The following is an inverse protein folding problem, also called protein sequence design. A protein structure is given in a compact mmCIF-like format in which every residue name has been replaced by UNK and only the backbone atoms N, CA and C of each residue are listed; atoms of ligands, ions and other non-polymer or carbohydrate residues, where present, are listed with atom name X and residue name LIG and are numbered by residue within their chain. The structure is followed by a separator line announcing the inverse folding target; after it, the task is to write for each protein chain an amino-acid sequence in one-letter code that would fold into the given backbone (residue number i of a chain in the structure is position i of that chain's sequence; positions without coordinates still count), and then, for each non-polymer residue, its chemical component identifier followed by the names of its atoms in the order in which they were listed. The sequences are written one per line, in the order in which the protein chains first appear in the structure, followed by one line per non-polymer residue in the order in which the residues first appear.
data_IF_801685858375
#
_entry.id   IF_801685858375
#
_cell.length_a   1.000
_cell.length_b   1.000
_cell.length_c   1.000
_cell.angle_alpha   90.00
_cell.angle_beta   90.00
_cell.angle_gamma   90.00
#
_symmetry.space_group_name_H-M   'P 1'
#
loop_
_entity.id
_entity.type
_entity.pdbx_description
1 polymer ?
#
# COMPACT_ATOMS: atom_id res chain seq x y z
N UNK A 1 76.98 28.32 3.16
CA UNK A 1 76.14 29.08 2.19
C UNK A 1 74.90 28.35 1.57
N UNK A 2 73.84 29.30 2.14
CA UNK A 2 72.87 29.04 1.87
C UNK A 2 72.13 30.13 1.91
N UNK A 3 70.82 30.59 0.47
CA UNK A 3 70.20 31.94 -0.17
C UNK A 3 68.98 31.37 -0.36
N UNK A 4 68.23 31.89 0.28
CA UNK A 4 66.65 32.43 -0.17
C UNK A 4 66.27 32.07 -1.59
N UNK A 5 64.92 31.75 -1.41
CA UNK A 5 64.05 32.41 -1.22
C UNK A 5 63.27 33.24 -2.49
N UNK A 6 61.61 32.67 -2.41
CA UNK A 6 60.14 33.29 -3.76
C UNK A 6 60.20 32.82 -4.69
N UNK A 7 59.44 32.13 -5.16
CA UNK A 7 58.32 31.74 -6.37
C UNK A 7 57.03 32.11 -6.52
N UNK A 8 56.30 32.96 -7.06
CA UNK A 8 54.78 33.22 -6.12
C UNK A 8 53.93 32.42 -7.15
N UNK A 9 52.52 32.45 -6.18
CA UNK A 9 51.15 32.12 -7.28
C UNK A 9 51.02 32.08 -8.72
N UNK A 10 50.25 31.26 -8.92
CA UNK A 10 49.19 31.65 -9.95
C UNK A 10 48.11 30.08 -9.81
N UNK A 11 46.68 30.86 -9.07
CA UNK A 11 45.68 30.18 -8.99
C UNK A 11 44.94 29.49 -10.34
N UNK A 12 45.22 27.86 -10.00
CA UNK A 12 44.36 27.01 -10.97
C UNK A 12 43.18 26.66 -9.75
N UNK A 13 42.26 27.22 -10.49
CA UNK A 13 40.82 26.75 -9.50
C UNK A 13 40.09 25.50 -10.41
N UNK A 14 40.82 24.48 -10.06
CA UNK A 14 40.15 23.07 -10.31
C UNK A 14 39.14 22.67 -9.32
N UNK A 15 37.62 22.83 -10.42
CA UNK A 15 36.43 22.48 -10.02
C UNK A 15 36.29 21.02 -10.35
N UNK A 16 36.46 20.51 -8.96
CA UNK A 16 36.24 18.80 -8.83
C UNK A 16 35.37 19.11 -7.48
N UNK A 17 34.20 18.66 -8.23
CA UNK A 17 32.77 18.73 -6.78
C UNK A 17 31.95 18.90 -7.80
N UNK A 18 31.06 17.76 -8.20
CA UNK A 18 29.90 17.03 -8.60
C UNK A 18 29.99 15.33 -9.01
N UNK A 19 30.49 14.79 -8.24
CA UNK A 19 30.35 13.23 -8.46
C UNK A 19 28.78 13.07 -8.30
N UNK A 20 28.10 12.95 -9.60
CA UNK A 20 26.57 12.37 -9.51
C UNK A 20 26.60 11.17 -8.63
N UNK A 21 25.43 10.62 -7.61
CA UNK A 21 25.32 9.57 -7.45
C UNK A 21 24.90 8.81 -8.37
N UNK A 22 25.31 8.01 -9.08
CA UNK A 22 25.32 7.26 -10.22
C UNK A 22 25.18 5.74 -10.22
N UNK A 23 24.26 5.47 -9.01
CA UNK A 23 24.51 4.01 -8.35
C UNK A 23 23.60 3.89 -7.05
N UNK A 24 22.47 3.58 -7.14
CA UNK A 24 21.38 2.74 -7.22
C UNK A 24 20.29 3.40 -5.26
N UNK A 25 20.44 4.83 -5.23
CA UNK A 25 19.20 5.32 -4.44
C UNK A 25 18.53 5.90 -5.00
N UNK A 26 17.66 5.76 -5.78
CA UNK A 26 16.74 6.19 -6.15
C UNK A 26 15.25 5.51 -5.72
N UNK A 27 14.53 6.56 -5.18
CA UNK A 27 13.33 5.93 -4.69
C UNK A 27 12.47 5.18 -5.59
N UNK A 28 11.66 4.36 -4.68
CA UNK A 28 10.98 3.22 -5.61
C UNK A 28 9.82 3.63 -6.08
N UNK A 29 9.44 3.70 -7.19
CA UNK A 29 8.10 4.10 -7.69
C UNK A 29 7.01 3.17 -6.83
N UNK A 30 5.54 3.85 -6.34
CA UNK A 30 4.57 3.21 -5.99
C UNK A 30 4.00 2.15 -6.50
N UNK A 31 4.17 0.67 -5.58
CA UNK A 31 3.61 -0.49 -5.87
C UNK A 31 2.53 -0.50 -5.98
N UNK A 32 1.86 -1.73 -6.64
CA UNK A 32 0.55 -2.03 -6.65
C UNK A 32 0.21 -2.78 -5.06
N UNK A 33 -1.00 -2.46 -4.58
CA UNK A 33 -1.66 -2.83 -3.55
C UNK A 33 -3.19 -3.17 -3.99
N UNK A 34 -3.66 -4.49 -3.59
CA UNK A 34 -5.38 -4.29 -2.76
C UNK A 34 -5.47 -3.99 -1.65
N UNK A 35 -6.72 -3.15 -1.47
CA UNK A 35 -7.33 -2.71 -0.76
C UNK A 35 -8.05 -3.65 -0.22
N UNK A 36 -8.25 -3.63 1.09
CA UNK A 36 -9.17 -4.81 1.67
C UNK A 36 -9.93 -3.86 2.73
N UNK A 37 -11.39 -3.57 3.00
CA UNK A 37 -12.05 -4.00 1.71
C UNK A 37 -11.47 -3.39 0.66
N UNK A 38 -12.08 -3.36 -0.61
CA UNK A 38 -12.37 -2.90 -1.94
C UNK A 38 -13.02 -1.62 -1.78
N UNK A 39 -12.15 -0.06 -2.46
CA UNK A 39 -12.77 1.36 -2.55
C UNK A 39 -12.93 1.28 -3.79
N UNK A 40 -13.64 2.14 -3.73
CA UNK A 40 -14.42 3.19 -5.23
C UNK A 40 -13.14 3.96 -5.06
N UNK A 41 -12.69 4.37 -6.98
CA UNK A 41 -11.98 5.32 -7.20
C UNK A 41 -12.09 6.44 -6.20
N UNK A 42 -13.13 7.54 -5.97
CA UNK A 42 -13.56 8.41 -5.15
C UNK A 42 -13.03 8.09 -3.60
N UNK A 43 -13.84 7.03 -2.72
CA UNK A 43 -12.94 7.11 -2.00
C UNK A 43 -11.55 6.93 -1.63
N UNK A 44 -10.50 6.43 -2.33
CA UNK A 44 -9.41 6.03 -2.46
C UNK A 44 -9.11 7.84 -2.29
N UNK A 45 -9.17 8.67 -3.35
CA UNK A 45 -8.88 9.79 -3.39
C UNK A 45 -9.55 11.19 -2.26
N UNK A 46 -10.50 10.69 -2.20
CA UNK A 46 -10.95 11.23 -0.57
C UNK A 46 -9.84 10.57 0.51
N UNK A 47 -9.89 9.66 1.36
CA UNK A 47 -9.18 9.28 2.22
C UNK A 47 -7.61 9.89 1.69
N UNK A 48 -7.08 10.00 0.62
CA UNK A 48 -5.63 10.47 0.17
C UNK A 48 -5.77 11.95 0.49
N UNK A 49 -6.72 12.93 0.11
CA UNK A 49 -6.92 13.97 0.38
C UNK A 49 -7.04 14.33 1.96
N UNK A 50 -8.09 13.88 2.74
CA UNK A 50 -8.23 13.82 4.32
C UNK A 50 -6.75 13.94 4.69
N UNK A 51 -5.81 12.56 4.73
CA UNK A 51 -4.38 12.22 4.91
C UNK A 51 -3.82 13.70 4.74
N UNK A 52 -3.53 14.09 3.63
CA UNK A 52 -2.75 15.27 3.45
C UNK A 52 -3.10 16.46 4.27
N UNK A 53 -4.56 16.91 4.21
CA UNK A 53 -5.25 17.80 5.24
C UNK A 53 -5.11 18.23 6.33
N UNK A 54 -4.65 17.15 6.93
CA UNK A 54 -4.76 15.91 8.39
C UNK A 54 -3.48 15.76 9.22
N UNK A 55 -2.24 15.57 8.43
CA UNK A 55 -1.04 14.73 8.56
C UNK A 55 0.02 15.14 9.47
N UNK A 56 0.00 16.76 9.37
CA UNK A 56 0.65 17.71 10.34
C UNK A 56 0.27 17.89 11.86
N UNK A 57 -1.10 16.85 11.90
CA UNK A 57 -1.34 16.12 13.53
C UNK A 57 -0.93 15.70 13.91
N UNK A 58 -0.33 13.77 13.09
CA UNK A 58 0.81 13.15 13.95
C UNK A 58 1.99 13.63 14.19
N UNK A 59 2.54 15.15 13.97
CA UNK A 59 3.53 15.33 14.87
C UNK A 59 4.53 15.91 13.18
N UNK A 60 6.05 15.78 14.02
CA UNK A 60 6.63 16.64 13.01
C UNK A 60 6.81 18.01 12.50
N UNK A 61 7.44 18.16 11.83
CA UNK A 61 7.58 19.45 11.05
C UNK A 61 6.36 19.53 9.86
N UNK A 62 5.63 20.58 9.46
CA UNK A 62 4.75 20.70 8.75
C UNK A 62 5.78 20.94 7.30
N UNK A 63 6.67 21.64 7.28
CA UNK A 63 7.39 21.73 6.09
C UNK A 63 7.95 20.82 5.63
N UNK A 64 8.17 19.47 6.46
CA UNK A 64 8.61 18.07 5.68
C UNK A 64 7.35 17.53 5.07
N UNK A 65 6.42 17.50 6.02
CA UNK A 65 4.42 17.21 5.34
C UNK A 65 4.57 17.70 3.98
N UNK A 66 4.79 18.79 3.61
CA UNK A 66 4.63 19.55 2.60
C UNK A 66 6.25 19.22 1.48
N UNK A 67 7.36 18.91 1.95
CA UNK A 67 7.97 17.85 0.94
C UNK A 67 7.30 16.67 0.85
N UNK A 68 7.22 15.87 1.69
CA UNK A 68 6.71 14.44 1.71
C UNK A 68 5.45 14.52 0.47
N UNK A 69 4.58 15.73 0.38
CA UNK A 69 3.43 15.76 -0.33
C UNK A 69 4.20 15.47 -1.88
N UNK A 70 4.46 16.59 -1.80
CA UNK A 70 5.67 16.80 -3.37
C UNK A 70 6.06 15.48 -3.60
N UNK A 71 7.04 15.12 -2.87
CA UNK A 71 8.16 13.97 -3.35
C UNK A 71 6.81 12.55 -3.66
N UNK A 72 5.90 12.24 -2.75
CA UNK A 72 4.83 11.48 -3.45
C UNK A 72 3.95 11.56 -4.47
N UNK A 73 3.62 12.69 -5.20
CA UNK A 73 3.01 13.47 -5.82
C UNK A 73 3.90 13.35 -7.09
N UNK A 74 5.48 13.50 -7.24
CA UNK A 74 6.40 13.24 -8.14
C UNK A 74 6.56 11.61 -8.46
N UNK A 75 6.26 10.67 -7.76
CA UNK A 75 6.71 9.53 -7.38
C UNK A 75 5.36 8.83 -8.74
N UNK A 76 4.13 9.00 -7.96
CA UNK A 76 2.44 9.29 -8.79
C UNK A 76 3.09 9.41 -10.76
N UNK A 77 3.57 10.37 -11.26
CA UNK A 77 4.06 10.86 -11.92
C UNK A 77 4.86 10.38 -12.94
N UNK A 78 5.60 9.39 -12.03
CA UNK A 78 6.61 8.64 -12.45
C UNK A 78 8.28 8.75 -12.69
N UNK A 79 8.14 9.80 -11.88
CA UNK A 79 9.70 11.08 -11.35
C UNK A 79 10.46 10.68 -10.47
N UNK A 80 10.54 9.20 -10.41
CA UNK A 80 12.05 9.16 -9.43
C UNK A 80 13.01 9.45 -8.80
N UNK A 81 13.60 9.94 -10.33
CA UNK A 81 15.13 10.79 -10.16
C UNK A 81 14.65 12.44 -9.16
N UNK A 82 13.74 13.20 -10.00
CA UNK A 82 13.07 14.21 -9.23
C UNK A 82 12.61 14.08 -7.90
N UNK A 83 11.91 13.03 -7.61
CA UNK A 83 11.37 12.64 -5.62
C UNK A 83 12.45 12.29 -4.96
N UNK A 84 13.48 11.44 -5.97
CA UNK A 84 14.75 11.55 -5.06
C UNK A 84 15.56 12.59 -4.64
N UNK A 85 15.92 13.56 -5.56
CA UNK A 85 16.78 14.97 -5.45
C UNK A 85 15.64 15.62 -4.36
N UNK A 86 14.55 15.75 -4.13
CA UNK A 86 13.60 16.50 -3.67
C UNK A 86 14.05 15.75 -2.43
N UNK A 87 13.76 14.94 -1.97
CA UNK A 87 13.93 14.04 -0.88
C UNK A 87 15.14 14.61 0.06
N UNK A 88 16.54 14.25 -0.36
CA UNK A 88 18.00 14.85 -0.67
C UNK A 88 17.86 15.88 -0.29
N UNK A 89 17.41 17.11 -0.49
CA UNK A 89 17.57 18.40 -0.59
C UNK A 89 16.76 18.81 0.97
N UNK A 90 15.51 17.92 1.42
CA UNK A 90 14.77 18.32 2.73
C UNK A 90 15.64 17.50 3.68
N UNK A 91 16.69 16.65 3.62
CA UNK A 91 17.51 15.92 4.13
C UNK A 91 17.12 14.37 4.91
N UNK A 92 16.07 14.19 4.35
CA UNK A 92 14.98 13.00 4.14
C UNK A 92 15.74 11.51 4.03
N UNK A 93 15.92 10.91 4.71
CA UNK A 93 16.21 9.30 4.93
C UNK A 93 15.13 8.33 4.84
N UNK A 94 15.15 7.66 3.83
CA UNK A 94 13.79 6.64 3.06
C UNK A 94 14.13 5.06 3.24
N UNK A 95 14.27 4.08 4.22
CA UNK A 95 14.92 2.56 4.33
C UNK A 95 14.71 1.97 3.14
N UNK A 96 14.87 1.47 2.60
CA UNK A 96 15.13 0.31 1.38
C UNK A 96 14.49 1.30 -0.33
N UNK A 97 15.00 2.64 0.12
CA UNK A 97 14.08 3.48 -0.86
C UNK A 97 12.33 3.29 -1.31
N UNK A 98 11.86 3.08 0.08
CA UNK A 98 10.30 2.62 -0.52
C UNK A 98 9.80 3.11 0.74
N UNK A 99 9.06 4.61 0.41
CA UNK A 99 8.41 5.78 1.04
C UNK A 99 7.35 4.97 1.85
N UNK A 100 6.68 3.87 1.38
CA UNK A 100 5.94 3.32 2.35
C UNK A 100 6.34 2.50 3.68
N UNK A 101 8.00 2.48 4.08
CA UNK A 101 8.37 1.79 5.16
C UNK A 101 8.56 2.97 5.63
N UNK A 102 8.32 4.57 6.08
CA UNK A 102 8.04 5.31 6.43
C UNK A 102 9.22 6.19 6.30
N UNK A 103 9.36 6.96 6.39
CA UNK A 103 10.31 8.51 6.03
C UNK A 103 11.28 9.13 7.28
N UNK A 104 12.27 9.19 7.52
CA UNK A 104 12.99 9.77 8.83
C UNK A 104 13.72 11.11 8.32
N UNK A 105 13.14 12.34 9.39
CA UNK A 105 13.99 13.89 8.72
C UNK A 105 15.50 13.53 9.69
N UNK A 106 15.99 14.46 9.59
CA UNK A 106 17.28 14.98 9.82
C UNK A 106 17.58 15.24 11.53
N UNK A 107 16.56 15.56 11.86
CA UNK A 107 15.89 15.57 13.50
C UNK A 107 16.06 13.92 14.08
N UNK A 108 15.42 12.98 13.23
CA UNK A 108 14.91 11.90 13.90
C UNK A 108 13.54 11.52 14.40
N UNK A 109 13.16 12.32 13.48
CA UNK A 109 11.16 11.95 13.42
C UNK A 109 10.61 11.35 12.78
N UNK A 110 10.21 10.04 12.54
CA UNK A 110 9.40 9.06 12.00
C UNK A 110 8.08 9.92 11.14
N UNK A 111 8.08 9.80 10.40
CA UNK A 111 7.03 10.02 8.88
C UNK A 111 6.38 8.82 8.76
N UNK A 112 5.08 8.07 9.23
CA UNK A 112 4.19 6.99 8.97
C UNK A 112 3.61 8.06 7.37
N UNK A 113 3.60 7.23 5.71
CA UNK A 113 2.73 7.47 4.99
C UNK A 113 2.00 6.36 5.21
N UNK A 114 0.38 6.08 5.25
CA UNK A 114 -0.72 5.22 5.19
C UNK A 114 -0.64 4.56 3.80
N UNK A 115 -0.39 3.49 3.40
CA UNK A 115 -0.55 2.35 2.67
C UNK A 115 -1.25 2.60 1.24
N UNK A 116 -2.78 3.88 1.77
CA UNK A 116 -3.20 4.13 0.71
C UNK A 116 -2.81 5.37 -0.28
N UNK A 117 -1.79 6.05 0.48
CA UNK A 117 -1.60 7.34 0.49
C UNK A 117 0.25 6.42 -0.32
N UNK A 118 0.73 5.90 0.14
CA UNK A 118 2.11 5.71 -0.43
C UNK A 118 1.83 4.63 -1.38
N UNK A 119 0.66 3.76 -2.29
CA UNK A 119 0.53 3.14 -3.20
C UNK A 119 -0.70 2.93 -4.11
N UNK A 120 -0.37 2.16 -5.21
CA UNK A 120 -1.50 2.61 -6.06
C UNK A 120 -2.53 1.27 -5.68
N UNK A 121 -3.60 1.17 -5.85
CA UNK A 121 -4.85 0.04 -5.93
C UNK A 121 -4.74 -0.48 -7.27
N UNK A 122 -4.97 -1.60 -6.73
CA UNK A 122 -5.00 -2.47 -7.75
C UNK A 122 -6.13 -2.44 -8.62
N UNK A 123 -7.30 -2.87 -7.60
CA UNK A 123 -8.73 -2.64 -7.68
C UNK A 123 -9.27 -1.83 -7.33
N UNK A 124 -10.42 -1.59 -7.96
CA UNK A 124 -11.75 -0.72 -7.11
C UNK A 124 -12.86 -1.03 -7.10
N UNK A 125 -13.62 -1.08 -6.02
CA UNK A 125 -15.22 -1.19 -5.84
C UNK A 125 -16.00 -0.60 -6.68
N UNK A 126 -17.23 -1.44 -7.73
CA UNK A 126 -17.45 -0.67 -8.29
C UNK A 126 -18.43 0.57 -7.22
N UNK A 127 -19.09 1.36 -8.28
CA UNK A 127 -19.87 2.58 -7.42
C UNK A 127 -21.52 1.70 -7.62
N UNK A 128 -21.71 1.40 -6.50
CA UNK A 128 -23.35 1.38 -6.34
C UNK A 128 -24.11 2.51 -6.98
N UNK A 129 -25.06 2.80 -7.88
CA UNK A 129 -25.10 4.33 -8.20
C UNK A 129 -26.83 3.83 -7.75
N UNK A 130 -26.77 3.95 -6.36
CA UNK A 130 -28.36 4.04 -6.30
C UNK A 130 -28.95 5.35 -6.72
N UNK A 131 -29.55 5.01 -7.50
CA UNK A 131 -30.57 6.21 -8.43
C UNK A 131 -31.66 5.32 -7.63
N UNK A 132 -32.12 5.54 -6.41
CA UNK A 132 -33.36 5.29 -6.11
C UNK A 132 -34.01 6.40 -5.24
N UNK A 133 -35.15 6.67 -6.10
CA UNK A 133 -36.05 7.98 -5.77
C UNK A 133 -36.70 8.12 -4.17
N UNK A 134 -36.80 8.85 -3.60
CA UNK A 134 -38.32 9.10 -3.01
C UNK A 134 -38.53 8.44 -2.06
N UNK A 135 -38.99 8.12 -0.68
CA UNK A 135 -39.73 8.33 0.30
C UNK A 135 -39.75 9.48 1.80
N UNK A 136 -40.14 10.04 1.63
CA UNK A 136 -40.68 10.96 2.66
C UNK A 136 -41.27 10.00 3.90
N UNK A 137 -40.58 9.91 4.95
CA UNK A 137 -41.10 9.70 6.32
C UNK A 137 -41.17 10.49 7.03
N UNK A 138 -41.91 11.74 7.25
CA UNK A 138 -42.13 12.77 7.94
C UNK A 138 -42.47 12.34 9.36
N UNK A 139 -42.07 12.77 10.94
CA UNK A 139 -43.46 12.66 11.87
C UNK A 139 -42.87 11.58 13.19
N UNK A 140 -42.51 11.73 13.86
CA UNK A 140 -43.41 11.62 15.03
C UNK A 140 -42.17 12.47 16.60
N UNK A 141 -42.70 13.39 16.74
CA UNK A 141 -42.41 13.82 18.47
C UNK A 141 -41.87 12.89 19.27
N UNK A 142 -41.08 12.84 20.10
CA UNK A 142 -41.28 13.06 21.81
C UNK A 142 -39.84 13.21 22.61
N UNK A 143 -40.08 14.50 23.39
CA UNK A 143 -39.35 15.47 24.02
C UNK A 143 -38.62 14.27 25.35
N UNK A 144 -37.38 15.03 25.84
CA UNK A 144 -36.44 14.12 26.31
C UNK A 144 -37.01 14.41 28.29
N UNK A 145 -36.51 13.23 28.70
CA UNK A 145 -36.23 13.50 30.51
C UNK A 145 -35.95 12.06 31.06
N UNK A 146 -34.52 12.57 31.55
CA UNK A 146 -33.89 11.79 32.52
C UNK A 146 -33.05 10.72 32.57
N UNK A 147 -31.60 11.52 32.98
CA UNK A 147 -30.46 10.34 33.11
C UNK A 147 -30.08 9.35 34.06
N UNK A 148 -29.42 9.19 34.32
CA UNK A 148 -28.14 7.22 34.16
C UNK A 148 -28.26 6.47 34.67
N UNK A 149 -27.87 5.39 34.47
CA UNK A 149 -27.22 4.97 35.16
C UNK A 149 -26.87 3.63 34.62
N UNK A 150 -25.11 3.61 34.97
CA UNK A 150 -24.43 2.41 34.22
C UNK A 150 -24.45 0.74 35.01
N UNK A 151 -24.52 -0.14 34.19
CA UNK A 151 -24.27 -1.19 34.49
C UNK A 151 -23.43 -1.57 33.51
N UNK A 152 -22.29 -2.48 33.02
CA UNK A 152 -22.02 -3.44 32.21
C UNK A 152 -21.61 -4.81 32.55
N UNK A 153 -22.51 -5.91 32.58
CA UNK A 153 -22.58 -7.52 32.70
C UNK A 153 -22.27 -7.90 31.56
N UNK A 154 -20.99 -8.32 31.40
CA UNK A 154 -20.67 -10.80 31.51
C UNK A 154 -21.45 -11.02 30.61
N UNK A 155 -21.74 -11.93 29.19
CA UNK A 155 -21.93 -13.39 29.30
C UNK A 155 -21.21 -13.55 28.09
N UNK A 156 -20.59 -14.18 27.61
CA UNK A 156 -20.28 -16.07 27.46
C UNK A 156 -20.47 -16.11 26.16
N UNK A 157 -19.32 -17.14 25.59
CA UNK A 157 -19.07 -18.35 24.66
C UNK A 157 -19.84 -18.76 23.68
N UNK A 158 -19.02 -18.35 22.71
CA UNK A 158 -18.03 -19.80 21.49
C UNK A 158 -17.18 -20.03 21.33
N UNK A 159 -16.71 -21.05 21.43
CA UNK A 159 -15.89 -21.91 20.10
C UNK A 159 -14.35 -21.65 20.08
N UNK A 160 -13.58 -22.22 20.78
CA UNK A 160 -12.12 -22.30 20.68
C UNK A 160 -11.65 -23.17 19.15
N UNK A 161 -10.89 -22.69 18.78
CA UNK A 161 -10.11 -23.95 17.71
C UNK A 161 -9.16 -22.77 17.53
N UNK A 162 -8.23 -23.54 18.16
CA UNK A 162 -6.40 -23.02 17.44
C UNK A 162 -5.58 -22.42 16.80
N UNK A 163 -5.65 -21.20 17.52
CA UNK A 163 -4.82 -20.30 17.03
C UNK A 163 -3.13 -21.07 16.58
N UNK A 164 -2.87 -21.36 15.52
CA UNK A 164 -1.59 -21.88 15.23
C UNK A 164 -1.22 -20.48 14.11
N UNK A 165 -0.41 -19.59 14.55
CA UNK A 165 0.69 -19.58 14.08
C UNK A 165 1.02 -19.81 12.49
N UNK A 166 0.28 -19.07 11.40
CA UNK A 166 0.38 -18.68 10.30
C UNK A 166 0.73 -18.00 9.38
N UNK A 167 1.17 -16.84 10.10
CA UNK A 167 1.39 -15.26 9.36
C UNK A 167 2.30 -15.32 8.19
N UNK A 168 3.47 -16.09 8.26
CA UNK A 168 5.08 -16.15 7.63
C UNK A 168 4.99 -16.42 6.05
N UNK A 169 3.98 -16.40 5.46
CA UNK A 169 4.41 -16.29 3.90
C UNK A 169 2.75 -16.11 3.08
N UNK A 170 2.20 -15.00 3.44
CA UNK A 170 0.85 -15.34 2.38
C UNK A 170 2.29 -14.32 0.92
N UNK A 171 1.12 -15.01 -0.22
CA UNK A 171 1.57 -14.77 -1.55
C UNK A 171 0.62 -14.14 -2.38
N UNK A 172 0.84 -12.99 -3.18
CA UNK A 172 -0.29 -12.49 -4.21
C UNK A 172 -0.17 -13.29 -5.63
N UNK A 173 -1.47 -14.03 -5.73
CA UNK A 173 -1.90 -14.93 -6.52
C UNK A 173 -2.55 -14.11 -7.63
N UNK A 174 -2.48 -14.27 -8.61
CA UNK A 174 -3.34 -13.45 -9.76
C UNK A 174 -4.34 -14.48 -10.67
N UNK A 175 -5.44 -14.24 -10.82
CA UNK A 175 -6.42 -15.18 -11.37
C UNK A 175 -7.02 -14.61 -12.83
N UNK A 176 -7.19 -14.42 -13.71
CA UNK A 176 -7.18 -14.11 -14.46
C UNK A 176 -9.38 -14.97 -15.12
N UNK A 177 -10.14 -14.41 -14.79
CA UNK A 177 -11.21 -14.75 -15.40
C UNK A 177 -12.03 -14.05 -16.48
N UNK A 178 -12.28 -15.77 -17.12
CA UNK A 178 -12.25 -16.10 -18.55
C UNK A 178 -13.53 -14.98 -19.28
N UNK A 179 -14.17 -14.47 -18.25
CA UNK A 179 -16.20 -14.44 -18.73
C UNK A 179 -15.55 -12.74 -18.72
N UNK A 180 -14.45 -12.05 -18.22
CA UNK A 180 -14.58 -10.53 -18.17
C UNK A 180 -13.32 -10.30 -18.19
N UNK A 181 -12.78 -11.13 -18.75
CA UNK A 181 -10.96 -10.57 -18.97
C UNK A 181 -10.13 -9.71 -18.00
N UNK A 182 -10.64 -10.03 -17.26
CA UNK A 182 -10.07 -9.28 -15.48
C UNK A 182 -9.78 -10.50 -14.30
N UNK A 183 -8.71 -9.71 -14.34
CA UNK A 183 -7.60 -10.06 -13.36
C UNK A 183 -7.96 -10.02 -11.88
N UNK A 184 -8.28 -10.94 -11.24
CA UNK A 184 -8.26 -10.53 -9.94
C UNK A 184 -6.80 -11.26 -8.91
N UNK A 185 -6.92 -10.68 -7.68
CA UNK A 185 -5.58 -10.66 -7.23
C UNK A 185 -5.91 -11.16 -5.71
N UNK A 186 -5.83 -12.46 -5.01
CA UNK A 186 -6.04 -13.01 -4.02
C UNK A 186 -4.47 -12.72 -3.33
N UNK A 187 -5.06 -13.23 -1.88
CA UNK A 187 -3.70 -13.70 -0.78
C UNK A 187 -3.59 -14.42 -0.31
N UNK A 188 -2.45 -15.52 -0.44
CA UNK A 188 -2.81 -17.21 0.13
C UNK A 188 -1.41 -17.39 0.50
N UNK A 189 -1.34 -18.49 1.11
CA UNK A 189 -0.29 -18.90 1.37
C UNK A 189 0.24 -20.37 0.43
N UNK A 190 1.09 -20.30 -0.54
CA UNK A 190 1.32 -20.84 -1.68
C UNK A 190 1.43 -22.83 -1.42
N UNK A 191 2.27 -22.63 -0.04
CA UNK A 191 2.28 -23.99 0.19
C UNK A 191 1.14 -24.70 0.92
N UNK A 192 -0.07 -24.00 1.74
CA UNK A 192 -1.06 -24.42 2.24
C UNK A 192 -2.50 -25.42 0.81
N UNK A 193 -2.84 -26.12 0.92
CA UNK A 193 -3.81 -26.77 -0.36
C UNK A 193 -4.66 -25.41 -0.53
N UNK A 194 -4.82 -25.64 -1.98
CA UNK A 194 -5.68 -24.93 -2.49
C UNK A 194 -7.18 -24.48 -2.55
N UNK A 195 -7.59 -25.43 -1.31
CA UNK A 195 -9.08 -25.32 -0.32
C UNK A 195 -9.38 -24.16 0.30
N UNK A 196 -8.04 -23.58 1.21
CA UNK A 196 -7.86 -22.72 1.52
C UNK A 196 -7.91 -21.14 1.02
N UNK A 197 -7.86 -21.08 -0.53
CA UNK A 197 -8.04 -19.98 -0.72
C UNK A 197 -9.84 -19.55 -1.45
N UNK A 198 -10.69 -20.15 -0.71
CA UNK A 198 -11.99 -20.68 -0.62
C UNK A 198 -12.72 -19.04 -0.55
N UNK A 199 -12.12 -19.06 0.60
CA UNK A 199 -12.65 -17.82 1.39
C UNK A 199 -12.20 -15.78 0.69
N UNK A 200 -10.94 -16.45 0.26
CA UNK A 200 -10.33 -14.79 -0.60
C UNK A 200 -10.96 -15.36 -2.15
N UNK A 201 -11.19 -16.47 -2.07
CA UNK A 201 -11.98 -16.48 -4.05
C UNK A 201 -13.13 -15.84 -3.91
N UNK A 202 -14.21 -15.92 -2.99
CA UNK A 202 -15.64 -15.57 -2.00
C UNK A 202 -15.75 -14.07 -2.17
N UNK A 203 -14.57 -13.45 -1.42
CA UNK A 203 -14.38 -11.92 -1.15
C UNK A 203 -13.99 -11.12 -2.76
N UNK A 204 -13.07 -12.03 -3.74
CA UNK A 204 -12.89 -11.69 -5.40
C UNK A 204 -13.93 -11.88 -5.91
N UNK A 205 -15.22 -12.19 -5.78
CA UNK A 205 -16.25 -12.37 -6.97
C UNK A 205 -16.49 -13.82 -7.44
N UNK A 206 -15.44 -14.80 -7.05
CA UNK A 206 -14.96 -15.82 -8.08
C UNK A 206 -15.98 -16.83 -7.51
N UNK A 207 -16.61 -16.97 -6.59
CA UNK A 207 -17.41 -17.83 -5.62
C UNK A 207 -17.89 -18.92 -7.18
N UNK A 208 -18.13 -18.85 -7.96
CA UNK A 208 -18.64 -19.08 -8.93
C UNK A 208 -18.18 -20.14 -10.06
N UNK A 209 -16.61 -20.04 -10.15
CA UNK A 209 -15.45 -20.62 -10.58
C UNK A 209 -15.43 -21.83 -9.97
N UNK A 210 -15.96 -22.75 -10.96
CA UNK A 210 -15.40 -24.13 -10.58
C UNK A 210 -14.03 -24.79 -10.83
N UNK A 211 -13.67 -24.16 -12.19
CA UNK A 211 -12.18 -24.83 -12.59
C UNK A 211 -11.26 -23.94 -12.61
N UNK A 212 -10.25 -23.99 -12.37
CA UNK A 212 -8.86 -23.21 -11.93
C UNK A 212 -7.84 -23.86 -13.18
N UNK A 213 -7.18 -23.11 -13.72
CA UNK A 213 -6.08 -23.79 -14.63
C UNK A 213 -4.88 -23.23 -14.56
N UNK A 214 -3.67 -23.73 -14.50
CA UNK A 214 -2.26 -23.53 -14.53
C UNK A 214 -1.45 -24.29 -14.94
N UNK A 215 -0.58 -23.69 -16.40
CA UNK A 215 -0.07 -24.44 -17.48
C UNK A 215 -0.60 -25.10 -18.39
N UNK A 216 -2.20 -24.99 -18.61
CA UNK A 216 -2.81 -26.07 -19.57
C UNK A 216 -3.43 -27.29 -18.63
N UNK A 217 -3.33 -27.22 -16.99
CA UNK A 217 -3.62 -27.88 -16.06
C UNK A 217 -4.84 -27.51 -15.32
N UNK A 218 -6.15 -28.44 -14.95
CA UNK A 218 -6.67 -28.20 -14.17
C UNK A 218 -6.05 -27.96 -12.50
N UNK A 219 -6.16 -26.85 -11.80
CA UNK A 219 -5.96 -27.10 -10.41
C UNK A 219 -6.37 -28.18 -9.19
N UNK A 220 -5.93 -28.38 -8.41
CA UNK A 220 -6.31 -29.88 -7.35
C UNK A 220 -6.51 -28.91 -6.26
N UNK A 221 -7.57 -28.37 -5.81
CA UNK A 221 -8.09 -27.96 -4.50
C UNK A 221 -7.23 -28.50 -2.73
N UNK A 222 -7.45 -29.46 -3.30
CA UNK A 222 -6.20 -30.57 -2.52
C UNK A 222 -4.76 -30.45 -1.98
N UNK A 223 -4.48 -29.92 -3.37
CA UNK A 223 -2.74 -29.73 -3.64
C UNK A 223 -2.26 -28.14 -3.09
N UNK A 224 -1.14 -28.40 -2.86
CA UNK A 224 -1.11 -26.77 -2.50
C UNK A 224 -0.24 -26.08 -4.11
N UNK A 225 -0.45 -24.69 -4.33
CA UNK A 225 -0.09 -24.24 -5.46
C UNK A 225 1.17 -24.69 -5.51
N UNK A 226 2.12 -24.54 -4.42
CA UNK A 226 3.66 -24.64 -4.66
C UNK A 226 4.11 -26.17 -5.31
N UNK A 227 3.27 -26.97 -4.66
CA UNK A 227 3.58 -28.49 -4.89
C UNK A 227 3.03 -28.69 -6.63
N UNK A 228 2.14 -27.70 -7.30
CA UNK A 228 1.24 -27.65 -8.63
C UNK A 228 2.33 -26.90 -9.68
N UNK A 229 3.52 -26.53 -9.33
CA UNK A 229 4.53 -25.76 -9.80
C UNK A 229 4.13 -24.33 -10.11
N UNK A 230 3.35 -23.66 -9.63
CA UNK A 230 2.84 -22.72 -8.91
C UNK A 230 4.26 -21.48 -8.54
N UNK A 231 4.57 -20.40 -9.07
CA UNK A 231 6.20 -19.50 -8.04
C UNK A 231 4.87 -18.30 -8.54
N UNK A 232 5.62 -17.27 -7.60
CA UNK A 232 5.41 -16.16 -8.12
C UNK A 232 5.65 -14.90 -9.39
N UNK A 233 4.50 -14.47 -9.29
CA UNK A 233 4.44 -13.69 -10.51
C UNK A 233 3.92 -14.79 -11.91
N UNK A 234 2.95 -16.07 -11.61
CA UNK A 234 2.64 -16.67 -12.53
C UNK A 234 0.96 -16.53 -12.05
N UNK A 235 0.31 -16.39 -13.31
CA UNK A 235 -1.44 -16.59 -13.30
C UNK A 235 -1.91 -17.65 -13.52
N UNK A 236 -3.01 -17.64 -12.68
CA UNK A 236 -4.28 -18.97 -13.04
C UNK A 236 -4.98 -18.63 -13.62
N UNK A 237 -5.65 -19.48 -14.68
CA UNK A 237 -7.28 -19.15 -15.53
C UNK A 237 -8.08 -19.46 -14.32
N UNK A 238 -9.08 -18.43 -13.93
CA UNK A 238 -10.44 -19.12 -14.22
C UNK A 238 -11.34 -19.05 -15.24
N UNK A 239 -12.39 -20.30 -15.33
CA UNK A 239 -13.78 -20.71 -15.75
C UNK A 239 -14.72 -20.83 -15.12
#
# INVERSE_FOLDING_TARGET
MGQCLSGNQVAGVANNGGEQPSGSNILRLPKLYTPNPLLTKEEVEVRRNEFWETCWAYGGSKEIWDVLHKVVTLLYEGNAEAATEMALAADLTIPENDISKGVYDSKGTFYEIPKIVARIPRAFAERKDSLDDEDDNMISSNDPTKSPEEHDTTTKSIASLKDAELDSSLETVLIRYSKDDKDYSIQINPNLPFSHAKSQLEEVGLENVQRFFFLGRVLQFKKSLSQQGWTSGMIIQAM
#
